data_IF_057638998330
#
_entry.id   IF_057638998330
#
_cell.length_a   1.000
_cell.length_b   1.000
_cell.length_c   1.000
_cell.angle_alpha   90.00
_cell.angle_beta   90.00
_cell.angle_gamma   90.00
#
_symmetry.space_group_name_H-M   'P 1'
#
loop_
_entity.id
_entity.type
_entity.pdbx_description
1 polymer ?
#
# COMPACT_ATOMS: atom_id res chain seq x y z
N UNK A 1 39.04 -56.33 -2.49
CA UNK A 1 37.84 -56.78 -2.83
C UNK A 1 37.10 -56.01 -2.00
N UNK A 2 35.60 -55.62 -2.16
CA UNK A 2 33.97 -55.21 -1.84
C UNK A 2 33.88 -56.09 0.00
N UNK A 3 33.24 -55.39 0.81
CA UNK A 3 31.81 -55.02 0.76
C UNK A 3 31.13 -53.67 2.02
N UNK A 4 30.01 -53.19 0.41
CA UNK A 4 29.36 -51.79 1.26
C UNK A 4 28.44 -52.99 2.23
N UNK A 5 28.04 -51.64 3.27
CA UNK A 5 26.57 -51.73 3.81
C UNK A 5 26.41 -50.58 4.75
N UNK A 6 26.16 -49.36 4.82
CA UNK A 6 24.50 -48.91 4.01
C UNK A 6 23.94 -49.11 4.97
N UNK A 7 22.86 -48.21 5.98
CA UNK A 7 21.60 -48.26 6.44
C UNK A 7 21.46 -46.89 7.24
N UNK A 8 20.70 -46.27 7.16
CA UNK A 8 19.43 -45.42 6.72
C UNK A 8 19.21 -44.62 7.67
N UNK A 9 19.39 -42.98 6.53
CA UNK A 9 18.41 -41.73 7.07
C UNK A 9 17.54 -42.25 6.94
N UNK A 10 16.47 -41.63 8.08
CA UNK A 10 15.44 -40.72 7.61
C UNK A 10 15.13 -39.83 8.55
N UNK A 11 15.71 -38.72 8.52
CA UNK A 11 15.03 -37.16 9.65
C UNK A 11 14.11 -36.25 9.10
N UNK A 12 13.30 -36.72 8.53
CA UNK A 12 12.31 -35.69 7.65
C UNK A 12 12.06 -34.62 8.11
N UNK A 13 12.06 -33.73 7.62
CA UNK A 13 11.54 -32.84 7.32
C UNK A 13 10.28 -32.12 8.24
N UNK A 14 10.96 -31.74 9.19
CA UNK A 14 9.87 -30.38 9.89
C UNK A 14 9.64 -29.11 9.40
N UNK A 15 8.90 -29.61 8.38
CA UNK A 15 8.25 -28.29 7.38
C UNK A 15 6.91 -27.72 8.32
N UNK A 16 7.15 -26.90 9.31
CA UNK A 16 6.19 -26.34 9.96
C UNK A 16 5.71 -25.35 8.97
N UNK A 17 5.02 -25.56 8.27
CA UNK A 17 4.03 -24.40 7.48
C UNK A 17 3.27 -24.14 8.74
N UNK A 18 3.26 -23.39 9.04
CA UNK A 18 2.33 -22.55 10.06
C UNK A 18 1.88 -21.49 9.31
N UNK A 19 0.69 -21.57 8.93
CA UNK A 19 -0.18 -20.63 8.02
C UNK A 19 -1.22 -19.99 8.77
N UNK A 20 -1.29 -18.99 9.71
CA UNK A 20 -2.23 -18.17 10.63
C UNK A 20 -1.72 -17.02 9.71
N UNK A 21 -2.83 -16.51 8.81
CA UNK A 21 -3.01 -15.45 7.94
C UNK A 21 -4.28 -14.72 8.39
N UNK A 22 -4.29 -13.51 8.87
CA UNK A 22 -5.39 -11.99 9.04
C UNK A 22 -5.66 -12.32 7.94
N UNK A 23 -6.74 -12.67 7.12
CA UNK A 23 -6.83 -12.30 5.90
C UNK A 23 -7.68 -10.73 5.60
N UNK A 24 -7.84 -10.23 6.56
CA UNK A 24 -8.16 -8.68 7.19
C UNK A 24 -7.83 -8.42 8.70
N UNK A 25 -8.14 -7.34 8.37
CA UNK A 25 -7.53 -6.16 9.35
C UNK A 25 -9.14 -5.13 9.85
N UNK A 26 -9.00 -4.76 10.35
CA UNK A 26 -9.69 -4.08 11.29
C UNK A 26 -9.24 -2.61 11.42
N UNK A 27 -9.19 -1.45 11.38
CA UNK A 27 -8.69 0.33 11.19
C UNK A 27 -9.66 1.42 11.30
N UNK A 28 -8.88 2.58 12.01
CA UNK A 28 -9.65 3.74 12.16
C UNK A 28 -8.92 4.80 11.40
N UNK A 29 -9.95 5.90 11.02
CA UNK A 29 -8.95 7.46 10.53
C UNK A 29 -10.16 8.12 10.92
N UNK A 30 -8.88 8.83 11.68
CA UNK A 30 -9.15 10.29 12.29
C UNK A 30 -8.94 11.38 11.57
N UNK A 31 -8.36 11.37 10.81
CA UNK A 31 -7.85 13.00 9.82
C UNK A 31 -8.57 12.29 8.71
N UNK A 32 -9.02 13.15 7.55
CA UNK A 32 -9.00 13.39 5.94
C UNK A 32 -8.03 13.11 5.12
N UNK A 33 -6.52 13.44 5.51
CA UNK A 33 -5.31 13.42 5.24
C UNK A 33 -5.02 11.91 5.51
N UNK A 34 -5.27 11.21 6.31
CA UNK A 34 -4.90 10.10 6.68
C UNK A 34 -4.61 8.85 5.33
N UNK A 35 -3.68 8.34 5.28
CA UNK A 35 -3.76 7.43 4.57
C UNK A 35 -2.98 6.31 5.23
N UNK A 36 -3.80 5.00 5.12
CA UNK A 36 -3.65 3.77 6.07
C UNK A 36 -2.37 2.93 5.12
N UNK A 37 -1.67 2.32 5.42
CA UNK A 37 -0.35 1.01 4.13
C UNK A 37 -0.66 -0.14 4.76
N UNK A 38 -1.04 -1.18 4.25
CA UNK A 38 -0.99 -2.60 4.16
C UNK A 38 0.33 -3.15 3.16
N UNK A 39 0.42 -3.84 3.78
CA UNK A 39 1.65 -4.62 2.74
C UNK A 39 0.72 -6.12 2.77
N UNK A 40 1.07 -6.63 1.89
CA UNK A 40 0.94 -8.40 1.52
C UNK A 40 1.84 -9.14 0.53
N UNK A 41 1.98 -9.81 0.40
CA UNK A 41 2.78 -10.90 -0.31
C UNK A 41 1.65 -11.97 -0.91
N UNK A 42 1.49 -12.26 -2.28
CA UNK A 42 1.53 -13.29 -3.23
C UNK A 42 2.36 -13.99 -3.19
N UNK A 43 2.23 -15.27 -3.13
CA UNK A 43 3.47 -16.78 -3.17
C UNK A 43 2.87 -17.52 -4.11
N UNK A 44 1.85 -17.06 -4.93
CA UNK A 44 1.76 -17.82 -6.21
C UNK A 44 0.76 -16.96 -7.16
N UNK A 45 0.49 -17.25 -8.35
CA UNK A 45 0.10 -16.08 -9.14
C UNK A 45 -1.55 -16.64 -9.42
N UNK A 46 -2.51 -15.97 -9.24
CA UNK A 46 -3.63 -16.41 -9.05
C UNK A 46 -4.72 -14.94 -8.82
N UNK A 47 -6.25 -15.29 -8.77
CA UNK A 47 -7.04 -13.88 -8.01
C UNK A 47 -7.03 -13.65 -6.84
N UNK A 48 -7.30 -12.31 -6.80
CA UNK A 48 -6.94 -12.03 -5.29
C UNK A 48 -8.39 -10.60 -5.39
N UNK A 49 -9.05 -11.31 -4.06
CA UNK A 49 -10.52 -10.24 -3.74
C UNK A 49 -10.31 -9.30 -3.16
N UNK A 50 -10.02 -7.98 -3.15
CA UNK A 50 -9.51 -6.93 -1.78
C UNK A 50 -10.92 -6.30 -1.77
N UNK A 51 -11.57 -5.88 -0.29
CA UNK A 51 -12.47 -5.38 -0.29
C UNK A 51 -12.22 -4.59 0.81
N UNK A 52 -12.68 -3.41 1.11
CA UNK A 52 -13.04 -2.28 2.27
C UNK A 52 -14.80 -2.44 2.96
N UNK A 53 -14.99 -2.09 4.24
CA UNK A 53 -16.04 -2.68 4.74
C UNK A 53 -16.14 -1.39 5.63
N UNK A 54 -17.20 -0.74 5.82
CA UNK A 54 -16.94 0.52 6.83
C UNK A 54 -18.08 0.75 7.93
N UNK A 55 -18.40 1.80 8.89
CA UNK A 55 -19.51 2.12 9.28
C UNK A 55 -19.66 3.11 8.13
N UNK A 56 -20.92 3.04 8.00
CA UNK A 56 -22.03 4.21 7.03
C UNK A 56 -21.41 5.31 8.19
N UNK A 57 -21.06 6.75 7.75
CA UNK A 57 -21.06 7.25 6.42
C UNK A 57 -19.42 7.42 6.02
N UNK A 58 -18.74 6.41 6.48
CA UNK A 58 -17.57 6.25 5.61
C UNK A 58 -17.41 5.92 3.91
N UNK A 59 -16.45 6.53 3.09
CA UNK A 59 -16.24 5.40 2.05
C UNK A 59 -15.00 5.50 1.79
N UNK A 60 -14.44 4.77 2.03
CA UNK A 60 -13.10 4.16 1.73
C UNK A 60 -12.73 4.24 0.41
N UNK A 61 -11.49 4.50 -0.10
CA UNK A 61 -10.71 4.79 -1.19
C UNK A 61 -9.49 3.43 -1.47
N UNK A 62 -9.84 2.65 -2.52
CA UNK A 62 -8.66 1.33 -2.23
C UNK A 62 -7.67 1.93 -3.48
N UNK A 63 -6.71 2.02 -3.14
CA UNK A 63 -5.33 2.09 -4.51
C UNK A 63 -5.14 0.69 -3.91
N UNK A 64 -4.17 0.09 -5.04
CA UNK A 64 -3.41 -1.22 -5.12
C UNK A 64 -2.25 -0.69 -5.51
N UNK A 65 -1.06 -0.95 -5.55
CA UNK A 65 0.60 -0.73 -5.99
C UNK A 65 1.03 -1.81 -5.73
N UNK A 66 2.29 -1.56 -7.02
CA UNK A 66 3.11 -2.83 -7.31
C UNK A 66 4.62 -2.56 -7.54
N UNK A 67 5.79 -3.22 -6.97
CA UNK A 67 6.79 -3.07 -7.36
C UNK A 67 7.65 -4.37 -7.44
N UNK A 68 9.08 -4.13 -8.40
CA UNK A 68 9.76 -5.36 -8.36
C UNK A 68 11.21 -4.96 -7.74
N UNK A 69 11.23 -3.71 -6.72
CA UNK A 69 12.48 -3.60 -5.83
C UNK A 69 12.24 -4.11 -4.83
N UNK A 70 13.75 -4.65 -4.33
CA UNK A 70 13.57 -5.24 -3.13
C UNK A 70 13.64 -4.58 -2.06
N UNK A 71 14.34 -2.97 -1.92
CA UNK A 71 14.30 -2.09 -0.37
C UNK A 71 12.94 -0.52 -1.56
N UNK A 72 11.55 -0.85 -1.52
CA UNK A 72 11.39 0.18 -2.21
C UNK A 72 10.98 1.50 -1.32
N UNK A 73 11.49 2.47 -2.13
CA UNK A 73 10.64 3.62 -1.69
C UNK A 73 9.48 4.14 -2.50
N UNK A 74 8.99 5.28 -1.73
CA UNK A 74 7.77 5.38 -2.57
C UNK A 74 7.72 6.01 -3.93
N UNK A 75 8.88 6.29 -4.48
CA UNK A 75 9.18 6.39 -5.77
C UNK A 75 8.87 5.06 -6.57
N UNK A 76 8.87 3.82 -6.37
CA UNK A 76 9.10 2.59 -6.72
C UNK A 76 8.11 1.55 -6.99
N UNK A 77 7.14 2.39 -5.94
CA UNK A 77 5.50 1.90 -6.40
C UNK A 77 4.74 2.34 -7.26
N UNK A 78 4.41 2.11 -8.51
CA UNK A 78 3.74 1.95 -9.04
C UNK A 78 2.27 1.60 -9.08
N UNK A 79 0.92 2.34 -9.37
CA UNK A 79 -0.02 2.05 -8.91
C UNK A 79 -0.60 0.91 -10.42
N UNK A 80 -1.05 0.03 -9.67
CA UNK A 80 -1.54 -1.85 -10.33
C UNK A 80 -3.10 -0.64 -10.64
N UNK A 81 -3.85 -0.43 -9.55
CA UNK A 81 -5.63 -0.57 -9.94
C UNK A 81 -5.93 0.38 -8.79
N UNK A 82 -6.98 0.90 -8.41
CA UNK A 82 -7.92 1.88 -8.14
C UNK A 82 -9.10 1.42 -7.89
N UNK A 83 -10.09 1.48 -6.92
CA UNK A 83 -11.74 1.70 -6.32
C UNK A 83 -11.96 2.68 -5.79
N UNK A 84 -13.32 3.96 -6.35
CA UNK A 84 -13.86 4.18 -5.43
C UNK A 84 -15.14 3.96 -5.60
N UNK A 85 -15.83 4.08 -3.90
CA UNK A 85 -17.00 4.24 -4.07
C UNK A 85 -17.91 5.14 -4.48
N UNK A 86 -17.91 5.36 -5.65
CA UNK A 86 -18.77 6.46 -6.89
C UNK A 86 -19.92 5.57 -7.49
N UNK A 87 -20.87 5.75 -6.75
CA UNK A 87 -22.06 5.14 -7.28
C UNK A 87 -22.44 5.14 -8.87
N UNK A 88 -21.75 5.48 -9.48
CA UNK A 88 -22.25 5.46 -11.07
C UNK A 88 -21.52 4.57 -11.73
N UNK A 89 -21.19 3.46 -11.08
CA UNK A 89 -21.20 1.90 -11.69
C UNK A 89 -22.10 0.64 -10.39
N UNK A 90 -23.32 0.73 -10.05
CA UNK A 90 -23.69 -0.38 -9.88
C UNK A 90 -22.93 -1.73 -9.78
N UNK A 91 -22.35 -2.04 -9.20
CA UNK A 91 -21.39 -3.64 -9.59
C UNK A 91 -22.05 -3.95 -7.91
N UNK A 92 -22.78 -3.70 -6.95
CA UNK A 92 -23.29 -4.72 -5.73
C UNK A 92 -24.42 -4.02 -5.34
N UNK A 93 -25.18 -3.49 -5.36
CA UNK A 93 -26.95 -3.74 -5.26
C UNK A 93 -27.25 -5.16 -4.88
N UNK A 94 -27.19 -5.76 -3.49
CA UNK A 94 -27.82 -5.88 -2.50
C UNK A 94 -27.05 -6.65 -1.21
N UNK A 95 -27.11 -6.55 -0.74
CA UNK A 95 -27.06 -6.82 0.69
C UNK A 95 -25.91 -7.72 0.95
N UNK A 96 -24.68 -6.81 0.85
CA UNK A 96 -23.28 -7.38 0.86
C UNK A 96 -22.63 -6.16 1.34
N UNK A 97 -22.53 -5.26 2.63
CA UNK A 97 -21.68 -4.66 3.03
C UNK A 97 -20.09 -4.27 2.86
N UNK A 98 -19.67 -3.92 1.30
CA UNK A 98 -17.88 -3.64 1.00
C UNK A 98 -18.57 -2.57 -0.11
N UNK A 99 -17.35 -1.17 0.66
CA UNK A 99 -17.27 0.24 0.18
C UNK A 99 -16.45 0.40 -1.19
N UNK A 100 -15.37 -0.01 -1.14
CA UNK A 100 -14.72 -0.14 -2.70
C UNK A 100 -13.88 -1.68 -2.47
N UNK A 101 -14.28 -2.37 -3.79
CA UNK A 101 -13.46 -3.75 -3.89
C UNK A 101 -12.93 -3.74 -5.24
N UNK A 102 -11.67 -4.35 -5.47
CA UNK A 102 -10.91 -4.74 -6.42
C UNK A 102 -10.58 -6.54 -6.43
N UNK A 103 -11.16 -6.73 -8.04
CA UNK A 103 -11.04 -8.06 -7.80
C UNK A 103 -9.73 -8.69 -9.19
N UNK A 104 -8.56 -9.02 -9.04
CA UNK A 104 -7.34 -9.03 -9.99
C UNK A 104 -6.61 -10.54 -9.70
N UNK A 105 -6.46 -10.96 -11.08
CA UNK A 105 -4.89 -11.92 -11.22
C UNK A 105 -3.91 -11.26 -10.93
N UNK A 106 -3.69 -11.38 -9.43
CA UNK A 106 -2.39 -11.08 -9.64
C UNK A 106 -1.13 -11.91 -9.40
N UNK A 107 0.20 -11.47 -10.11
CA UNK A 107 1.20 -12.34 -10.06
C UNK A 107 2.39 -12.71 -8.77
N UNK A 108 3.20 -13.80 -8.54
CA UNK A 108 3.69 -13.53 -7.77
C UNK A 108 5.09 -12.43 -7.09
N UNK A 109 4.99 -11.49 -6.08
CA UNK A 109 5.59 -10.35 -5.26
C UNK A 109 4.80 -9.22 -4.54
N UNK A 110 5.32 -9.03 -3.82
CA UNK A 110 4.85 -7.62 -3.11
C UNK A 110 3.69 -6.70 -3.11
N UNK A 111 2.85 -6.17 -2.85
CA UNK A 111 1.96 -5.21 -2.83
C UNK A 111 1.43 -4.34 -1.80
N UNK A 112 1.23 -3.56 -2.00
CA UNK A 112 0.53 -2.36 -0.76
C UNK A 112 -0.82 -1.70 -1.35
N UNK A 113 -1.43 -2.25 -0.65
CA UNK A 113 -2.83 -1.43 -0.61
C UNK A 113 -2.99 0.06 0.46
N UNK A 114 -3.16 0.82 -0.29
CA UNK A 114 -3.22 2.32 0.54
C UNK A 114 -4.93 2.43 0.67
N UNK A 115 -5.83 2.83 2.07
CA UNK A 115 -7.08 3.55 2.21
C UNK A 115 -6.62 4.42 2.44
N UNK A 116 -7.90 5.20 1.71
CA UNK A 116 -7.72 6.72 2.07
C UNK A 116 -9.47 7.12 2.62
N UNK A 117 -9.89 8.31 3.40
CA UNK A 117 -10.81 8.50 3.02
C UNK A 117 -11.57 9.36 1.42
N UNK A 118 -12.90 9.40 1.12
CA UNK A 118 -13.38 9.71 -0.23
C UNK A 118 -12.78 11.37 0.10
N UNK A 119 -12.33 11.66 -1.57
CA UNK A 119 -11.84 13.32 -1.50
C UNK A 119 -10.01 13.12 -1.59
N UNK A 120 -9.48 12.17 -0.95
CA UNK A 120 -8.13 12.07 -0.78
C UNK A 120 -7.62 11.19 -1.39
N UNK A 121 -7.44 11.92 -2.91
CA UNK A 121 -7.15 10.71 -4.02
C UNK A 121 -5.52 11.06 -4.79
N UNK A 122 -5.30 9.83 -5.04
CA UNK A 122 -4.06 9.93 -5.24
C UNK A 122 -3.60 10.67 -6.80
N UNK A 123 -2.57 11.32 -6.79
CA UNK A 123 -2.31 12.60 -7.59
C UNK A 123 -1.45 12.18 -8.84
N UNK A 124 -0.98 10.99 -8.68
CA UNK A 124 -0.18 10.38 -10.03
C UNK A 124 -0.21 9.24 -9.83
N UNK A 125 0.54 8.11 -10.95
CA UNK A 125 0.69 7.14 -11.04
C UNK A 125 1.72 6.30 -10.03
N UNK A 126 2.67 7.31 -9.65
CA UNK A 126 3.53 6.82 -8.47
C UNK A 126 3.42 7.23 -6.78
N UNK A 127 3.42 6.38 -6.14
CA UNK A 127 3.05 6.55 -4.41
C UNK A 127 3.68 7.92 -4.23
N UNK A 128 5.40 8.15 -4.90
CA UNK A 128 5.54 9.70 -4.31
C UNK A 128 4.92 10.68 -5.05
N UNK A 129 4.00 10.94 -5.84
CA UNK A 129 3.01 11.43 -6.25
C UNK A 129 1.87 12.36 -5.50
N UNK A 130 2.13 11.67 -4.36
CA UNK A 130 1.41 11.68 -3.10
C UNK A 130 -0.16 11.65 -3.16
N UNK A 131 -1.18 12.79 -2.39
CA UNK A 131 -2.36 12.42 -2.32
C UNK A 131 -2.85 13.86 -2.09
N UNK A 132 -4.21 13.96 -2.52
CA UNK A 132 -5.03 15.41 -2.95
C UNK A 132 -4.91 16.25 -1.37
N UNK A 133 -5.57 15.38 -0.22
CA UNK A 133 -5.90 15.45 0.89
C UNK A 133 -7.89 15.80 0.86
N UNK A 134 -8.18 15.13 1.96
CA UNK A 134 -9.47 14.31 1.67
C UNK A 134 -10.46 15.52 2.91
N UNK A 135 -9.50 16.66 3.09
CA UNK A 135 -11.11 18.25 3.28
C UNK A 135 -10.39 17.90 4.99
N UNK A 136 -11.96 17.55 5.62
CA UNK A 136 -11.94 17.40 6.97
C UNK A 136 -13.29 16.40 7.02
N UNK A 137 -12.89 15.77 8.27
CA UNK A 137 -13.26 14.85 9.13
C UNK A 137 -14.27 15.28 9.41
N UNK A 138 -15.70 14.92 9.81
CA UNK A 138 -16.54 16.00 11.29
C UNK A 138 -16.57 14.51 12.11
N UNK A 139 -15.99 13.33 12.08
CA UNK A 139 -15.93 12.20 12.64
C UNK A 139 -14.81 11.13 12.92
N UNK A 140 -14.82 10.02 13.94
CA UNK A 140 -13.63 9.18 13.92
C UNK A 140 -14.50 8.35 13.03
N UNK A 141 -13.62 7.33 11.74
CA UNK A 141 -14.14 6.17 10.56
C UNK A 141 -13.87 4.73 11.27
N UNK A 142 -14.53 4.22 11.54
CA UNK A 142 -14.31 2.42 11.35
C UNK A 142 -14.03 1.80 10.14
N UNK A 143 -13.05 1.22 9.46
CA UNK A 143 -12.99 0.30 8.61
C UNK A 143 -12.76 -0.80 8.91
N UNK A 144 -12.97 -2.06 7.62
CA UNK A 144 -11.64 -3.21 7.48
C UNK A 144 -11.32 -3.37 6.26
N UNK A 145 -10.11 -3.55 6.35
CA UNK A 145 -9.61 -4.25 5.29
C UNK A 145 -9.66 -5.72 4.97
N UNK A 146 -9.90 -6.24 3.69
CA UNK A 146 -10.07 -7.71 3.89
C UNK A 146 -9.53 -8.29 2.44
N UNK A 147 -8.49 -9.00 2.40
CA UNK A 147 -7.97 -9.84 1.22
C UNK A 147 -8.06 -11.38 1.15
N UNK A 148 -9.55 -11.44 0.16
CA UNK A 148 -10.12 -13.09 0.32
C UNK A 148 -8.97 -13.46 -0.84
N UNK A 149 -8.46 -14.52 -0.79
CA UNK A 149 -7.40 -15.09 -1.77
C UNK A 149 -6.76 -16.30 -0.91
N UNK A 150 -6.22 -17.49 -1.42
CA UNK A 150 -5.75 -18.50 -0.88
C UNK A 150 -4.17 -18.49 -1.59
N UNK A 151 -3.96 -17.64 -2.35
CA UNK A 151 -2.76 -17.12 -2.84
C UNK A 151 -1.67 -16.14 -1.84
N UNK A 152 -2.29 -15.39 -1.07
CA UNK A 152 -1.78 -15.06 0.12
C UNK A 152 -1.23 -14.98 1.52
N UNK A 153 0.15 -14.62 2.33
CA UNK A 153 -0.05 -15.30 2.93
C UNK A 153 0.53 -14.63 4.17
N UNK A 154 0.38 -13.17 4.20
CA UNK A 154 0.48 -12.27 4.96
C UNK A 154 -0.29 -11.21 4.67
N UNK A 155 -1.20 -10.55 5.30
CA UNK A 155 -1.27 -9.20 5.38
C UNK A 155 -1.28 -8.51 6.77
N UNK A 156 -0.76 -7.20 6.23
CA UNK A 156 0.26 -6.71 7.79
C UNK A 156 -0.23 -5.04 7.89
N UNK A 157 0.04 -4.35 8.86
CA UNK A 157 -0.20 -3.02 8.74
C UNK A 157 0.99 -2.48 8.80
N UNK A 158 1.16 -2.04 7.33
CA UNK A 158 2.81 -1.18 7.00
C UNK A 158 2.94 0.25 7.61
N UNK A 159 4.46 0.54 7.85
CA UNK A 159 4.69 2.07 7.59
C UNK A 159 4.48 2.72 6.33
N UNK A 160 4.32 4.02 5.94
CA UNK A 160 4.61 4.77 5.22
C UNK A 160 6.07 4.91 4.17
N UNK A 161 5.71 3.85 3.11
CA UNK A 161 7.06 3.89 2.26
C UNK A 161 7.91 4.95 2.14
N UNK A 162 9.33 4.92 2.64
CA UNK A 162 10.10 5.87 2.94
C UNK A 162 9.89 6.83 1.51
N UNK A 163 9.83 8.50 1.83
CA UNK A 163 9.94 9.06 1.06
C UNK A 163 11.63 9.37 -0.02
N UNK A 164 11.43 9.92 -0.85
CA UNK A 164 13.29 9.80 -1.80
C UNK A 164 13.28 11.08 -0.78
N UNK A 165 14.69 10.86 -0.53
CA UNK A 165 15.59 11.64 -0.26
C UNK A 165 15.46 13.29 -1.37
N UNK A 166 15.06 14.57 -1.16
CA UNK A 166 14.75 15.69 -1.81
C UNK A 166 16.67 15.54 -2.21
N UNK A 167 17.30 15.60 -3.69
CA UNK A 167 18.50 15.42 -3.88
C UNK A 167 19.36 16.90 -3.49
N UNK A 168 20.55 16.43 -2.79
CA UNK A 168 21.28 17.91 -1.88
C UNK A 168 20.94 18.89 -3.51
N UNK A 169 21.31 18.69 -4.43
CA UNK A 169 21.16 19.71 -5.75
C UNK A 169 19.92 20.59 -5.47
N UNK A 170 18.61 20.43 -4.61
CA UNK A 170 17.28 21.16 -4.73
C UNK A 170 18.00 22.21 -3.53
N UNK A 171 19.03 21.71 -2.04
CA UNK A 171 19.08 22.62 -1.41
C UNK A 171 20.22 23.25 -1.73
N UNK A 172 21.13 23.06 -2.74
CA UNK A 172 21.99 23.90 -3.43
C UNK A 172 21.68 24.84 -4.13
N UNK A 173 20.53 24.19 -4.86
CA UNK A 173 19.76 25.56 -5.50
C UNK A 173 19.18 26.68 -4.62
N UNK A 174 18.69 26.23 -4.03
CA UNK A 174 18.07 27.25 -2.86
C UNK A 174 19.32 28.12 -2.16
N UNK A 175 19.87 27.30 -1.66
CA UNK A 175 21.20 27.74 -1.20
C UNK A 175 21.86 28.98 -1.59
N UNK A 176 22.11 28.49 -3.03
CA UNK A 176 22.82 29.23 -3.90
C UNK A 176 22.11 30.23 -4.73
N UNK A 177 20.92 30.08 -4.66
CA UNK A 177 20.10 31.49 -5.20
C UNK A 177 19.81 32.52 -3.84
N UNK A 178 19.89 31.86 -2.33
CA UNK A 178 20.02 32.98 -1.69
C UNK A 178 21.30 33.64 -1.84
N UNK A 179 22.64 32.93 -1.89
CA UNK A 179 23.84 33.43 -1.91
C UNK A 179 23.80 34.46 -2.76
N UNK A 180 23.17 34.56 -4.25
CA UNK A 180 23.32 35.61 -5.31
C UNK A 180 22.62 36.69 -5.20
N UNK A 181 21.65 36.23 -4.41
CA UNK A 181 20.06 37.70 -4.12
C UNK A 181 20.92 38.04 -2.83
N UNK A 182 21.91 37.98 -1.91
CA UNK A 182 22.36 38.01 -0.88
C UNK A 182 23.25 39.36 -1.04
N UNK A 183 24.20 38.82 -2.21
CA UNK A 183 25.46 39.96 -2.76
C UNK A 183 24.92 40.71 -3.75
N UNK A 184 24.05 40.62 -4.50
CA UNK A 184 23.58 41.41 -5.21
C UNK A 184 22.58 43.22 -4.50
N UNK A 185 22.70 43.14 -3.07
CA UNK A 185 22.59 43.80 -1.50
C UNK A 185 23.64 44.88 -1.71
N UNK A 186 24.77 44.47 -1.77
CA UNK A 186 26.28 44.92 -1.21
C UNK A 186 27.13 46.40 -1.89
N UNK A 187 26.24 46.52 -2.74
CA UNK A 187 26.94 47.91 -3.39
C UNK A 187 25.60 48.93 -3.90
N UNK A 188 25.92 49.77 -2.37
CA UNK A 188 25.04 50.96 -2.50
C UNK A 188 25.77 51.46 -1.46
N UNK A 189 26.96 52.15 -1.66
CA UNK A 189 27.58 53.38 -0.30
C UNK A 189 29.06 53.32 -1.22
#
# INVERSE_FOLDING_TARGET
>A
MKKIHALLAVLTLLSTTAQADLTWIDATQHDANQVDYFSFQVDAAGEVNIYTASNAPFNPLLTLWTTTAANPTAADWTKLAFNDDRATANFFETTNSKDSQLVLNLGIGNYLATITGFGNNTLGNTLSSGFSGGGSFSSTFLYSLNIDSSVVSALESANPPAAVPLPATAWMLISGLMGVLGISKRKSR
#
